data_IF_369568867576
#
_entry.id   IF_369568867576
#
_cell.length_a   1.000
_cell.length_b   1.000
_cell.length_c   1.000
_cell.angle_alpha   90.00
_cell.angle_beta   90.00
_cell.angle_gamma   90.00
#
_symmetry.space_group_name_H-M   'P 1'
#
loop_
_entity.id
_entity.type
_entity.pdbx_description
1 polymer ?
#
# COMPACT_ATOMS: atom_id res chain seq x y z
N UNK A 1 6.03 -15.85 39.58
CA UNK A 1 5.08 -15.09 38.77
C UNK A 1 5.43 -14.18 38.68
N UNK A 2 6.05 -13.13 39.96
CA UNK A 2 7.01 -11.73 39.32
C UNK A 2 8.29 -11.53 38.54
N UNK A 3 8.60 -12.82 38.32
CA UNK A 3 9.88 -12.85 38.11
C UNK A 3 10.13 -13.09 36.64
N UNK A 4 8.61 -13.97 36.38
CA UNK A 4 8.12 -14.37 34.71
C UNK A 4 7.45 -13.32 34.23
N UNK A 5 6.82 -12.55 34.85
CA UNK A 5 6.17 -11.08 34.17
C UNK A 5 7.31 -10.06 34.08
N UNK A 6 8.19 -9.91 34.42
CA UNK A 6 9.92 -9.44 34.36
C UNK A 6 10.34 -10.18 32.83
N UNK A 7 10.51 -11.17 33.35
CA UNK A 7 11.37 -11.45 31.89
C UNK A 7 10.68 -11.21 30.41
N UNK A 8 8.98 -11.71 30.71
CA UNK A 8 8.15 -11.48 29.20
C UNK A 8 8.00 -9.94 29.32
N UNK A 9 7.84 -9.01 30.11
CA UNK A 9 8.03 -7.73 29.49
C UNK A 9 9.78 -7.10 28.86
N UNK A 10 10.44 -7.83 29.53
CA UNK A 10 11.94 -7.47 28.85
C UNK A 10 12.11 -8.11 27.69
N UNK A 11 11.00 -9.01 27.31
CA UNK A 11 11.40 -9.61 25.79
C UNK A 11 10.41 -9.02 25.28
N UNK A 12 9.47 -8.39 24.99
CA UNK A 12 8.57 -7.66 24.50
C UNK A 12 9.20 -6.10 24.32
N UNK A 13 9.58 -5.66 25.53
CA UNK A 13 10.43 -4.34 25.23
C UNK A 13 11.45 -4.55 23.93
N UNK A 14 12.43 -5.50 24.09
CA UNK A 14 13.13 -6.03 23.18
C UNK A 14 13.04 -5.98 21.86
N UNK A 15 12.07 -6.54 21.37
CA UNK A 15 11.41 -6.92 20.39
C UNK A 15 10.60 -5.55 19.61
N UNK A 16 10.05 -4.56 20.87
CA UNK A 16 9.50 -3.92 20.83
C UNK A 16 10.63 -2.77 19.97
N UNK A 17 11.59 -2.60 20.29
CA UNK A 17 12.88 -1.68 20.15
C UNK A 17 13.70 -2.34 18.64
N UNK A 18 13.72 -3.65 18.69
CA UNK A 18 13.60 -4.53 16.97
C UNK A 18 12.97 -3.68 16.02
N UNK A 19 11.94 -3.85 16.45
CA UNK A 19 10.95 -3.22 15.46
C UNK A 19 10.46 -1.77 14.93
N UNK A 20 11.23 -1.06 16.24
CA UNK A 20 11.43 0.67 15.68
C UNK A 20 12.74 0.76 15.13
N UNK A 21 13.74 -0.17 15.29
CA UNK A 21 14.97 0.02 14.95
C UNK A 21 14.92 -0.05 12.97
N UNK A 22 13.80 -1.59 13.20
CA UNK A 22 13.83 -2.03 11.46
C UNK A 22 12.88 -0.73 10.80
N UNK A 23 11.69 -0.55 11.45
CA UNK A 23 11.02 0.81 10.58
C UNK A 23 11.57 1.45 10.66
N UNK A 24 13.35 2.67 11.61
CA UNK A 24 13.60 3.57 11.19
C UNK A 24 14.31 3.50 10.16
N UNK A 25 15.56 2.09 9.50
CA UNK A 25 16.34 1.68 8.73
C UNK A 25 15.46 1.63 7.76
N UNK A 26 14.20 1.05 7.30
CA UNK A 26 13.17 0.99 6.09
C UNK A 26 12.70 2.54 5.92
N UNK A 27 12.45 3.31 6.84
CA UNK A 27 12.10 4.79 6.55
C UNK A 27 13.16 5.57 5.48
N UNK A 28 14.21 5.36 6.22
CA UNK A 28 15.42 6.03 5.91
C UNK A 28 15.88 5.32 4.70
N UNK A 29 15.82 4.16 4.29
CA UNK A 29 15.72 3.45 2.93
C UNK A 29 14.87 4.18 1.39
N UNK A 30 13.96 4.12 2.20
CA UNK A 30 12.54 4.82 1.28
C UNK A 30 12.96 6.30 0.66
N UNK A 31 13.70 7.26 2.28
CA UNK A 31 13.83 8.47 1.69
C UNK A 31 15.39 8.63 0.66
N UNK A 32 16.00 7.28 0.84
CA UNK A 32 17.02 7.69 -0.50
C UNK A 32 16.33 8.37 -1.64
N UNK A 33 15.01 7.62 -2.12
CA UNK A 33 14.16 7.56 -3.54
C UNK A 33 13.58 9.26 -3.73
N UNK A 34 13.63 9.97 -2.12
CA UNK A 34 13.69 11.10 -2.64
C UNK A 34 13.41 11.77 -3.49
N UNK A 35 14.93 12.25 -3.84
CA UNK A 35 15.09 13.05 -5.02
C UNK A 35 14.77 12.63 -6.65
N UNK A 36 14.44 10.92 -6.67
CA UNK A 36 14.42 10.41 -7.79
C UNK A 36 12.46 10.94 -7.95
N UNK A 37 12.05 10.66 -6.95
CA UNK A 37 10.42 10.87 -6.74
C UNK A 37 10.08 12.21 -7.35
N UNK A 38 10.84 13.54 -6.73
CA UNK A 38 11.06 14.95 -7.05
C UNK A 38 11.31 15.29 -8.44
N UNK A 39 12.03 14.12 -9.30
CA UNK A 39 12.45 14.60 -10.60
C UNK A 39 11.09 13.98 -11.02
N UNK A 40 11.08 12.55 -10.99
CA UNK A 40 9.52 12.37 -11.83
C UNK A 40 8.51 13.05 -11.49
N UNK A 41 8.29 13.39 -10.20
CA UNK A 41 6.98 14.54 -10.23
C UNK A 41 7.56 15.61 -11.33
N UNK A 42 8.46 16.25 -11.56
CA UNK A 42 8.80 17.25 -12.39
C UNK A 42 8.72 16.97 -13.51
N UNK A 43 8.30 15.98 -14.24
CA UNK A 43 8.71 15.12 -15.38
C UNK A 43 7.33 14.90 -15.98
N UNK A 44 6.24 14.60 -15.36
CA UNK A 44 4.82 15.40 -15.20
C UNK A 44 4.14 16.08 -14.97
N UNK A 45 3.08 16.20 -15.99
CA UNK A 45 2.02 16.94 -15.31
C UNK A 45 1.05 16.06 -13.76
N UNK A 46 1.11 15.76 -12.99
CA UNK A 46 0.61 14.84 -12.36
C UNK A 46 -0.44 15.33 -10.67
N UNK A 47 -1.21 14.50 -10.59
CA UNK A 47 -2.16 14.91 -9.35
C UNK A 47 -1.08 13.92 -8.15
N UNK A 48 -0.57 12.85 -8.47
CA UNK A 48 0.41 12.79 -7.38
C UNK A 48 0.93 13.93 -6.55
N UNK A 49 1.05 13.58 -5.07
CA UNK A 49 2.16 14.53 -4.46
C UNK A 49 4.15 13.30 -3.84
N UNK A 50 4.54 13.70 -3.75
CA UNK A 50 6.19 13.06 -3.12
C UNK A 50 5.52 12.55 -1.86
N UNK A 51 4.81 12.82 -0.88
CA UNK A 51 4.55 12.14 0.75
C UNK A 51 3.75 10.89 -0.03
N UNK A 52 2.77 11.15 -0.98
CA UNK A 52 1.71 9.81 -1.09
C UNK A 52 2.43 8.92 -1.91
N UNK A 53 3.55 9.13 -2.75
CA UNK A 53 4.19 8.03 -3.79
C UNK A 53 5.35 7.62 -2.83
N UNK A 54 6.06 8.36 -1.80
CA UNK A 54 7.29 7.69 -0.97
C UNK A 54 6.58 6.57 0.00
N UNK A 55 5.32 7.11 0.53
CA UNK A 55 4.71 5.77 1.00
C UNK A 55 4.33 4.54 0.50
N UNK A 56 3.84 5.05 -0.61
CA UNK A 56 3.34 4.22 -1.47
C UNK A 56 4.93 3.26 -1.72
N UNK A 57 5.86 3.86 -1.67
CA UNK A 57 7.67 2.67 -2.11
C UNK A 57 7.63 1.85 -0.78
N UNK A 58 7.39 2.83 0.43
CA UNK A 58 7.25 2.36 1.73
C UNK A 58 6.01 0.87 1.71
N UNK A 59 5.31 0.97 1.18
CA UNK A 59 3.73 -0.47 1.36
C UNK A 59 4.17 -1.44 0.33
N UNK A 60 4.79 -0.67 -0.45
CA UNK A 60 5.05 -2.32 -1.73
C UNK A 60 6.35 -2.87 -1.29
N UNK A 61 7.88 -2.01 -1.16
CA UNK A 61 8.71 -2.41 -1.12
C UNK A 61 9.88 -2.37 -0.05
N UNK A 62 9.49 -1.21 1.02
CA UNK A 62 10.20 -0.56 1.36
C UNK A 62 11.07 -0.32 1.52
N UNK A 63 11.46 0.28 -0.19
CA UNK A 63 12.61 0.34 -1.00
C UNK A 63 13.50 -0.76 -1.36
N UNK A 64 13.37 -2.32 -1.20
CA UNK A 64 14.39 -2.79 -0.95
C UNK A 64 14.16 -3.93 -2.22
N UNK A 65 13.72 -3.47 -2.78
CA UNK A 65 13.25 -4.37 -4.79
C UNK A 65 13.81 -3.00 -5.40
N UNK A 66 14.25 -3.62 -6.93
CA UNK A 66 14.59 -2.94 -8.26
C UNK A 66 13.26 -1.91 -8.60
N UNK A 67 11.73 -3.03 -8.57
CA UNK A 67 10.84 -2.56 -9.01
C UNK A 67 10.10 -1.45 -7.74
N UNK A 68 10.46 -0.63 -7.08
CA UNK A 68 9.92 0.02 -5.72
C UNK A 68 8.73 0.22 -5.80
N UNK A 69 7.96 0.54 -6.61
CA UNK A 69 6.88 0.72 -6.86
C UNK A 69 5.89 -0.39 -7.29
N UNK A 70 6.38 -1.75 -7.55
CA UNK A 70 5.44 -2.94 -8.11
C UNK A 70 4.70 -2.48 -9.43
N UNK A 71 5.34 -1.67 -9.75
CA UNK A 71 4.51 -0.96 -11.48
C UNK A 71 4.77 -1.88 -12.28
N UNK A 72 5.68 -2.63 -12.56
CA UNK A 72 5.65 -3.87 -13.69
C UNK A 72 4.20 -4.30 -14.21
N UNK A 73 3.54 -4.95 -13.04
CA UNK A 73 2.02 -5.55 -13.58
C UNK A 73 1.34 -4.40 -14.20
N UNK A 74 1.20 -2.69 -13.87
CA UNK A 74 -0.01 -2.20 -14.40
C UNK A 74 0.99 -1.68 -15.56
N UNK A 75 1.98 -1.91 -15.78
CA UNK A 75 3.27 -1.71 -17.19
C UNK A 75 2.90 -2.56 -17.87
N UNK A 76 2.86 -3.85 -17.67
CA UNK A 76 3.10 -5.44 -18.67
C UNK A 76 1.88 -6.48 -18.21
N UNK A 77 1.55 -6.66 -17.45
CA UNK A 77 0.94 -7.62 -17.25
C UNK A 77 1.59 -8.58 -16.14
N UNK A 78 2.95 -8.20 -16.21
CA UNK A 78 4.03 -9.61 -15.50
C UNK A 78 4.71 -9.11 -13.87
N UNK A 79 4.42 -9.55 -13.12
CA UNK A 79 5.49 -9.02 -12.38
C UNK A 79 7.19 -9.09 -12.57
N UNK A 80 7.83 -7.83 -11.45
CA UNK A 80 9.39 -7.58 -11.27
C UNK A 80 9.79 -7.77 -13.21
N UNK A 81 9.04 -7.29 -13.75
CA UNK A 81 9.61 -6.41 -15.61
C UNK A 81 10.17 -5.38 -15.49
N UNK A 82 10.33 -4.43 -14.36
CA UNK A 82 10.63 -3.39 -14.80
C UNK A 82 11.95 -3.51 -13.79
N UNK A 83 13.17 -2.93 -14.34
CA UNK A 83 14.50 -3.51 -13.53
C UNK A 83 15.18 -2.39 -13.67
N UNK A 84 14.49 -1.13 -13.52
CA UNK A 84 15.10 0.34 -13.13
C UNK A 84 14.16 0.69 -12.16
N UNK A 85 14.59 1.71 -11.19
CA UNK A 85 14.16 1.98 -10.38
C UNK A 85 13.51 3.92 -10.20
N UNK A 86 13.88 3.96 -11.52
CA UNK A 86 13.43 5.80 -11.86
C UNK A 86 12.22 5.12 -12.69
N UNK A 87 11.90 3.96 -13.36
CA UNK A 87 11.34 3.52 -14.83
C UNK A 87 10.11 3.09 -13.44
N UNK A 88 10.42 2.23 -12.42
CA UNK A 88 9.01 1.99 -11.34
C UNK A 88 8.11 2.98 -10.77
N UNK A 89 9.23 4.15 -10.11
CA UNK A 89 8.81 5.44 -9.67
C UNK A 89 7.69 5.92 -10.98
N UNK A 90 8.00 5.96 -12.22
CA UNK A 90 7.49 6.81 -13.58
C UNK A 90 6.15 6.01 -13.45
N UNK A 91 6.41 4.89 -13.62
CA UNK A 91 4.91 4.17 -13.94
C UNK A 91 3.93 4.09 -12.91
N UNK A 92 4.66 3.72 -12.12
CA UNK A 92 3.81 3.75 -10.89
C UNK A 92 3.32 5.40 -10.66
N UNK A 93 3.74 6.28 -11.33
CA UNK A 93 3.16 7.87 -10.79
C UNK A 93 1.84 7.80 -11.74
N UNK A 94 2.35 7.71 -12.56
CA UNK A 94 1.89 7.46 -14.18
C UNK A 94 0.38 7.02 -13.71
N UNK A 95 0.48 5.95 -13.20
CA UNK A 95 -0.71 5.09 -12.74
C UNK A 95 -2.02 5.20 -11.92
N UNK A 96 -0.85 5.78 -10.47
CA UNK A 96 -1.38 7.04 -9.54
C UNK A 96 -2.48 7.81 -9.54
N UNK A 97 -1.74 8.79 -11.03
CA UNK A 97 -1.92 10.00 -11.35
C UNK A 97 -3.68 9.85 -12.31
N UNK A 98 -3.09 8.74 -13.16
CA UNK A 98 -4.68 7.95 -13.78
C UNK A 98 -5.56 7.74 -12.71
N UNK A 99 -5.38 7.16 -11.57
CA UNK A 99 -6.40 6.78 -10.54
C UNK A 99 -7.18 8.27 -9.63
N UNK A 100 -5.69 8.78 -9.17
CA UNK A 100 -6.92 10.36 -8.57
C UNK A 100 -7.75 10.89 -9.78
N UNK A 101 -7.37 11.21 -10.83
CA UNK A 101 -7.74 11.89 -11.96
C UNK A 101 -9.39 11.33 -11.76
N UNK A 102 -9.28 9.75 -12.61
CA UNK A 102 -10.82 9.48 -12.41
C UNK A 102 -11.30 9.08 -10.92
N UNK A 103 -10.85 9.49 -10.03
CA UNK A 103 -11.10 9.62 -8.84
C UNK A 103 -12.44 10.73 -8.51
N UNK A 104 -11.44 11.77 -8.79
CA UNK A 104 -12.11 12.78 -9.17
C UNK A 104 -12.98 13.51 -9.99
N UNK A 105 -13.02 12.99 -11.03
CA UNK A 105 -14.15 12.87 -12.27
C UNK A 105 -15.35 11.60 -11.40
N UNK A 106 -15.07 10.90 -11.07
CA UNK A 106 -16.38 9.98 -10.38
C UNK A 106 -16.64 10.60 -8.83
N UNK A 107 -16.03 11.71 -8.18
CA UNK A 107 -16.54 12.49 -6.93
C UNK A 107 -16.11 11.63 -5.97
N UNK A 108 -15.40 10.45 -5.97
CA UNK A 108 -14.77 9.14 -5.03
C UNK A 108 -13.53 10.18 -4.01
N UNK A 109 -13.38 10.10 -2.80
CA UNK A 109 -11.68 10.26 -2.47
C UNK A 109 -10.74 9.54 -2.43
N UNK A 110 -10.30 10.51 -2.73
CA UNK A 110 -8.40 9.64 -2.62
C UNK A 110 -7.92 8.54 -2.35
N UNK A 111 -8.29 7.95 -1.13
CA UNK A 111 -8.23 6.58 -1.23
C UNK A 111 -9.09 5.75 -1.82
N UNK A 112 -9.75 6.12 -2.18
CA UNK A 112 -10.50 5.34 -3.38
C UNK A 112 -9.29 4.69 -4.72
N UNK A 113 -8.43 5.80 -4.90
CA UNK A 113 -7.47 5.79 -5.80
C UNK A 113 -5.97 4.88 -5.42
N UNK A 114 -5.89 5.39 -4.22
CA UNK A 114 -4.64 4.40 -3.89
C UNK A 114 -4.79 3.05 -3.70
N UNK A 115 -6.56 2.76 -3.18
CA UNK A 115 -7.01 1.09 -2.97
C UNK A 115 -7.30 0.70 -4.53
N UNK A 116 -7.86 1.40 -5.48
CA UNK A 116 -7.54 1.24 -6.95
C UNK A 116 -6.04 1.00 -7.58
N UNK A 117 -5.29 1.19 -6.75
CA UNK A 117 -4.06 1.08 -6.77
C UNK A 117 -3.22 -0.60 -6.51
N UNK A 118 -3.80 -0.86 -6.08
CA UNK A 118 -3.87 -2.81 -5.81
C UNK A 118 -4.97 -3.57 -6.34
N UNK A 119 -6.45 -2.91 -6.31
CA UNK A 119 -6.93 -3.61 -7.25
C UNK A 119 -7.61 -3.64 -8.36
N UNK A 120 -6.82 -2.36 -8.96
CA UNK A 120 -7.34 -2.13 -10.44
C UNK A 120 -8.52 -0.85 -10.26
N UNK A 121 -8.23 -0.18 -11.32
CA UNK A 121 -9.20 1.42 -11.75
C UNK A 121 -10.69 0.86 -11.37
N UNK A 122 -10.96 -0.22 -11.92
CA UNK A 122 -12.63 -0.24 -12.06
C UNK A 122 -13.17 -0.34 -10.50
N UNK A 123 -12.30 -0.60 -9.51
CA UNK A 123 -12.49 -0.40 -7.94
C UNK A 123 -13.27 1.22 -7.65
N UNK A 124 -12.59 2.03 -8.68
CA UNK A 124 -13.01 3.48 -8.35
C UNK A 124 -14.65 3.54 -9.09
N UNK A 125 -14.61 2.91 -9.63
CA UNK A 125 -16.07 2.69 -10.34
C UNK A 125 -17.57 2.45 -9.67
N UNK A 126 -16.38 1.20 -8.84
CA UNK A 126 -17.14 0.24 -7.78
C UNK A 126 -18.20 1.19 -6.68
N UNK A 127 -16.44 2.11 -5.85
CA UNK A 127 -16.91 2.84 -5.17
C UNK A 127 -18.14 4.28 -5.10
N UNK A 128 -17.93 4.69 -6.55
CA UNK A 128 -18.35 5.60 -7.17
C UNK A 128 -20.40 5.43 -6.93
N UNK A 129 -20.35 3.66 -7.26
CA UNK A 129 -21.42 3.69 -7.20
C UNK A 129 -22.26 2.99 -5.62
N UNK A 130 -21.01 2.99 -5.07
CA UNK A 130 -21.50 2.68 -3.15
C UNK A 130 -21.45 3.46 -2.11
N UNK A 131 -21.47 4.59 -2.76
CA UNK A 131 -21.63 5.58 -1.74
C UNK A 131 -20.49 6.93 -1.61
N UNK A 132 -20.14 6.75 -2.65
CA UNK A 132 -18.60 7.45 -2.69
C UNK A 132 -17.58 7.61 -2.01
N UNK A 133 -17.45 6.88 -1.01
CA UNK A 133 -16.45 6.72 0.05
C UNK A 133 -15.21 5.61 0.21
N UNK A 134 -14.24 5.75 0.09
CA UNK A 134 -13.74 3.99 0.52
C UNK A 134 -13.70 3.57 1.92
N UNK A 135 -14.27 2.21 1.85
CA UNK A 135 -14.15 1.77 3.72
C UNK A 135 -13.65 0.32 3.33
N UNK A 136 -13.28 -0.27 4.60
CA UNK A 136 -12.89 -1.68 4.75
C UNK A 136 -14.05 -2.42 4.10
N UNK A 137 -15.10 -2.29 4.74
CA UNK A 137 -16.46 -2.93 4.29
C UNK A 137 -16.28 -3.54 2.71
N UNK A 138 -16.55 -1.93 1.50
CA UNK A 138 -16.27 -2.05 0.61
C UNK A 138 -15.05 -2.73 -0.35
N UNK A 139 -13.73 -2.26 0.28
CA UNK A 139 -12.91 -2.91 -0.16
C UNK A 139 -12.84 -5.15 -0.23
N UNK A 140 -13.20 -5.26 0.78
CA UNK A 140 -13.25 -6.76 1.43
C UNK A 140 -14.51 -7.31 0.99
N UNK A 141 -15.50 -6.21 0.23
CA UNK A 141 -16.69 -7.01 -0.40
C UNK A 141 -16.29 -6.98 -1.78
N UNK A 142 -15.62 -6.03 -2.51
CA UNK A 142 -14.78 -5.78 -3.98
C UNK A 142 -13.93 -7.20 -4.41
N UNK A 143 -13.41 -7.06 -3.45
CA UNK A 143 -12.06 -8.39 -2.86
C UNK A 143 -12.35 -10.21 -3.03
N UNK A 144 -13.49 -9.87 -2.44
CA UNK A 144 -14.31 -10.87 -2.44
C UNK A 144 -15.57 -11.23 -3.47
N UNK A 145 -15.90 -10.79 -4.07
CA UNK A 145 -16.72 -10.66 -5.45
C UNK A 145 -16.65 -10.39 -6.26
N UNK A 146 -14.90 -9.58 -6.98
CA UNK A 146 -14.75 -8.88 -8.22
C UNK A 146 -13.48 -9.86 -8.16
N UNK A 147 -12.14 -9.39 -7.56
CA UNK A 147 -11.13 -9.53 -7.56
C UNK A 147 -10.45 -11.01 -7.55
N UNK A 148 -11.10 -11.88 -6.49
CA UNK A 148 -10.56 -13.12 -6.13
C UNK A 148 -11.60 -13.99 -7.36
N UNK A 149 -12.37 -13.81 -7.52
CA UNK A 149 -13.27 -14.72 -8.57
C UNK A 149 -12.27 -14.60 -9.80
N UNK A 150 -12.25 -13.26 -10.48
CA UNK A 150 -11.09 -12.79 -11.67
C UNK A 150 -9.87 -13.40 -12.16
N UNK A 151 -9.64 -13.89 -10.92
CA UNK A 151 -7.90 -14.18 -10.67
C UNK A 151 -7.86 -15.57 -10.20
N UNK A 152 -9.84 -16.36 -9.81
CA UNK A 152 -9.56 -17.83 -9.93
C UNK A 152 -9.78 -18.25 -8.47
N UNK A 153 -10.26 -17.74 -7.47
CA UNK A 153 -10.31 -18.00 -6.22
C UNK A 153 -12.23 -17.82 -6.13
N UNK A 154 -12.68 -18.88 -6.55
CA UNK A 154 -14.24 -18.73 -6.92
C UNK A 154 -15.06 -19.43 -5.32
N UNK A 155 -13.89 -20.21 -5.00
CA UNK A 155 -14.33 -21.12 -3.75
C UNK A 155 -14.03 -20.43 -2.21
N UNK A 156 -13.97 -19.11 -2.28
CA UNK A 156 -13.33 -17.52 -1.75
C UNK A 156 -12.19 -18.18 0.08
N UNK A 157 -11.66 -18.82 -1.13
CA UNK A 157 -10.32 -19.52 -0.06
C UNK A 157 -9.59 -17.87 0.25
N UNK A 158 -9.44 -18.04 1.82
CA UNK A 158 -8.68 -16.92 2.77
C UNK A 158 -7.29 -17.42 3.26
N UNK A 159 -6.61 -16.47 3.75
CA UNK A 159 -5.36 -17.34 4.47
C UNK A 159 -5.15 -16.18 5.51
N UNK A 160 -4.66 -16.44 6.35
CA UNK A 160 -3.83 -15.50 7.89
C UNK A 160 -3.27 -14.48 7.19
N UNK A 161 -3.08 -12.78 7.29
CA UNK A 161 -2.54 -11.97 7.52
C UNK A 161 -2.25 -11.41 8.73
N UNK A 162 -0.81 -11.55 8.94
CA UNK A 162 0.26 -11.08 9.89
C UNK A 162 0.35 -9.53 9.69
N UNK A 163 -0.46 -8.46 9.75
CA UNK A 163 -0.29 -7.17 9.63
C UNK A 163 -1.26 -6.72 10.92
N UNK A 164 -0.74 -5.89 11.53
CA UNK A 164 -1.53 -4.72 12.69
C UNK A 164 -2.43 -4.72 12.78
N UNK A 165 -2.38 -3.81 11.35
CA UNK A 165 -4.10 -3.35 10.87
C UNK A 165 -5.18 -3.92 10.51
N UNK A 166 -4.52 -5.71 10.17
CA UNK A 166 -5.69 -6.41 9.65
C UNK A 166 -5.91 -7.36 10.85
N UNK A 167 -4.55 -7.84 12.04
CA UNK A 167 -5.30 -8.53 12.72
C UNK A 167 -6.59 -7.73 13.92
N UNK A 168 -6.49 -6.80 13.97
CA UNK A 168 -7.79 -5.54 15.14
C UNK A 168 -9.17 -5.95 13.76
N UNK A 169 -9.12 -6.26 12.32
CA UNK A 169 -10.12 -6.41 11.22
C UNK A 169 -10.02 -7.31 10.76
N UNK A 170 -10.18 -8.54 11.39
CA UNK A 170 -10.40 -10.29 11.08
C UNK A 170 -9.47 -10.99 10.79
N UNK A 171 -8.06 -10.22 10.16
CA UNK A 171 -6.85 -11.14 10.14
C UNK A 171 -6.79 -11.49 8.54
N UNK A 172 -7.27 -11.50 7.97
CA UNK A 172 -7.57 -12.54 6.54
C UNK A 172 -7.41 -11.66 5.09
N UNK A 173 -6.95 -11.97 4.32
CA UNK A 173 -6.63 -12.25 2.78
C UNK A 173 -8.04 -13.38 2.12
N UNK A 174 -8.29 -12.84 1.06
CA UNK A 174 -8.79 -13.61 -0.10
C UNK A 174 -7.59 -13.93 -0.72
N UNK A 175 -7.34 -15.62 -0.96
CA UNK A 175 -6.50 -15.93 -2.18
C UNK A 175 -6.92 -15.12 -3.65
N UNK A 176 -6.18 -14.62 -4.29
CA UNK A 176 -5.92 -13.75 -4.90
C UNK A 176 -7.27 -12.53 -4.70
N UNK A 177 -7.16 -12.22 -4.41
CA UNK A 177 -8.41 -10.96 -3.97
C UNK A 177 -7.15 -9.80 -3.68
N UNK A 178 -6.54 -10.09 -4.20
CA UNK A 178 -5.62 -8.11 -3.91
C UNK A 178 -5.25 -7.98 -1.86
N UNK A 179 -5.19 -7.10 -2.13
CA UNK A 179 -4.96 -6.23 -0.63
C UNK A 179 -6.16 -5.39 0.24
N UNK A 180 -7.46 -6.19 0.83
CA UNK A 180 -8.38 -4.88 1.30
C UNK A 180 -7.88 -4.21 1.86
N UNK A 181 -7.09 -4.08 2.65
CA UNK A 181 -6.49 -3.17 3.89
C UNK A 181 -5.43 -1.87 3.13
N UNK A 182 -4.99 -2.56 1.74
CA UNK A 182 -4.13 -1.14 1.14
C UNK A 182 -3.61 0.31 1.23
N UNK A 183 -4.97 0.96 0.87
CA UNK A 183 -5.30 2.00 1.49
C UNK A 183 -5.12 2.58 2.94
N UNK A 184 -5.13 1.43 3.84
CA UNK A 184 -5.01 2.18 5.34
C UNK A 184 -3.67 2.19 5.42
N UNK A 185 -3.48 0.89 4.69
CA UNK A 185 -1.79 0.33 5.12
C UNK A 185 -0.89 1.74 4.62
N UNK A 186 -1.54 2.43 3.40
CA UNK A 186 -0.48 3.67 2.70
C UNK A 186 -0.72 4.50 4.18
N UNK A 187 -1.67 4.97 3.80
CA UNK A 187 -2.22 6.28 5.08
C UNK A 187 -1.00 6.01 6.51
N UNK A 188 -1.56 4.53 6.61
CA UNK A 188 -0.90 4.60 8.29
C UNK A 188 0.86 4.77 8.10
N UNK A 189 1.33 4.02 7.16
CA UNK A 189 2.82 4.34 6.42
C UNK A 189 3.23 5.60 6.44
N UNK A 190 2.36 6.20 5.69
CA UNK A 190 2.51 7.95 5.17
C UNK A 190 2.46 8.80 7.13
N UNK A 191 1.69 8.53 7.73
CA UNK A 191 1.93 9.30 8.86
C UNK A 191 3.31 8.64 10.10
N UNK A 192 3.76 7.60 10.02
CA UNK A 192 4.83 6.87 10.62
C UNK A 192 5.86 7.69 9.63
N UNK A 193 5.98 7.87 8.49
CA UNK A 193 7.11 8.14 8.05
C UNK A 193 7.11 9.79 8.30
N UNK A 194 5.93 10.54 8.43
CA UNK A 194 5.95 11.23 8.73
C UNK A 194 6.77 11.94 9.92
N UNK A 195 6.12 10.99 11.47
CA UNK A 195 6.23 11.34 12.28
C UNK A 195 7.97 10.95 12.59
N UNK A 196 8.79 9.76 11.79
CA UNK A 196 10.19 9.39 11.69
C UNK A 196 10.87 10.81 11.36
N UNK A 197 10.83 11.57 10.21
CA UNK A 197 11.19 12.18 10.04
C UNK A 197 11.28 13.56 10.58
N UNK A 198 10.47 13.67 11.65
CA UNK A 198 10.78 14.99 12.52
C UNK A 198 11.61 14.81 13.23
N UNK A 199 11.92 13.73 13.57
CA UNK A 199 13.56 13.49 14.42
C UNK A 199 14.86 13.39 13.68
#
# INVERSE_FOLDING_TARGET
MKKITRTIFLVVLVFLCYQLYQTYHAVEQVMTFQPLVQEVLAENDTAANEELVLAMIYTETKGKQVDVMQSSESATGYINAITDSKESIRQGVIYLSQNLQLAGERGVDVWTAVQAYNFGQTYIDYVAANGGENSLDLAEEYSKTVVAPSLGNTSLETYTYWHPLALVNGGKLYVNGGNMYYSRQVQFNMYLMRLINLF
#
